data_IF_912570017562
#
_entry.id   IF_912570017562
#
_cell.length_a   1.000
_cell.length_b   1.000
_cell.length_c   1.000
_cell.angle_alpha   90.00
_cell.angle_beta   90.00
_cell.angle_gamma   90.00
#
_symmetry.space_group_name_H-M   'P 1'
#
loop_
_entity.id
_entity.type
_entity.pdbx_description
1 polymer ?
#
# COMPACT_ATOMS: atom_id res chain seq x y z
N UNK A 1 -14.20 4.33 -22.88
CA UNK A 1 -14.12 5.86 -22.30
C UNK A 1 -13.27 5.71 -21.18
N UNK A 2 -11.63 6.26 -21.67
CA UNK A 2 -10.80 6.55 -20.75
C UNK A 2 -11.52 7.03 -19.05
N UNK A 3 -11.43 6.47 -18.03
CA UNK A 3 -11.95 6.67 -16.71
C UNK A 3 -10.88 7.10 -16.08
N UNK A 4 -10.97 8.54 -16.10
CA UNK A 4 -9.78 9.45 -15.09
C UNK A 4 -9.81 9.02 -13.91
N UNK A 5 -8.78 8.57 -13.31
CA UNK A 5 -8.34 7.88 -12.47
C UNK A 5 -8.24 9.27 -11.35
N UNK A 6 -9.29 9.45 -10.21
CA UNK A 6 -8.61 10.59 -9.98
C UNK A 6 -8.27 10.75 -7.60
N UNK A 7 -6.82 10.67 -8.15
CA UNK A 7 -6.31 10.56 -6.65
C UNK A 7 -6.96 11.51 -5.43
N UNK A 8 -7.37 11.40 -4.64
CA UNK A 8 -8.16 12.46 -3.47
C UNK A 8 -6.60 12.85 -2.99
N UNK A 9 -5.95 11.59 -2.07
CA UNK A 9 -4.64 11.40 -1.16
C UNK A 9 -3.63 10.85 -1.60
N UNK A 10 -2.88 11.27 -0.98
CA UNK A 10 -1.67 10.46 -0.98
C UNK A 10 -0.90 10.24 0.50
N UNK A 11 -0.54 8.71 0.97
CA UNK A 11 0.09 9.20 2.45
C UNK A 11 1.56 7.83 2.32
N UNK A 12 2.26 8.51 2.48
CA UNK A 12 3.83 7.93 2.70
C UNK A 12 4.10 7.71 4.33
N UNK A 13 4.16 6.54 4.87
CA UNK A 13 4.38 6.47 6.28
C UNK A 13 6.08 5.33 5.80
N UNK A 14 6.82 5.90 6.99
CA UNK A 14 7.70 5.26 7.11
C UNK A 14 8.19 4.96 8.54
N UNK A 15 8.21 3.47 8.97
CA UNK A 15 8.41 3.04 10.66
C UNK A 15 9.64 2.67 10.74
N UNK A 16 10.59 2.58 11.55
CA UNK A 16 12.05 2.17 11.91
C UNK A 16 11.72 1.15 13.43
N UNK A 17 11.83 0.09 13.37
CA UNK A 17 11.97 -0.67 14.80
C UNK A 17 13.22 -0.81 14.89
N UNK A 18 13.17 -0.37 16.20
CA UNK A 18 15.17 0.28 16.40
C UNK A 18 15.33 -0.82 17.42
N UNK A 19 14.53 -1.52 18.43
CA UNK A 19 14.61 -2.90 19.53
C UNK A 19 13.46 -4.22 18.97
N UNK A 20 13.71 -5.12 19.12
CA UNK A 20 12.72 -6.68 19.06
C UNK A 20 13.39 -7.33 20.33
N UNK A 21 12.21 -7.87 20.83
CA UNK A 21 12.61 -9.51 21.76
C UNK A 21 13.83 -8.89 22.95
N UNK A 22 13.48 -7.28 23.33
CA UNK A 22 13.88 -7.38 24.53
C UNK A 22 15.63 -6.52 24.20
N UNK A 23 16.02 -6.69 23.10
CA UNK A 23 17.43 -6.26 22.21
C UNK A 23 17.33 -5.26 21.51
N UNK A 24 18.64 -4.35 21.52
CA UNK A 24 18.71 -3.25 20.46
C UNK A 24 18.86 -3.98 18.84
N UNK A 25 18.42 -3.73 17.96
CA UNK A 25 18.68 -4.63 16.49
C UNK A 25 20.13 -3.72 16.13
N UNK A 26 21.34 -4.67 15.52
CA UNK A 26 22.43 -4.65 14.89
C UNK A 26 22.01 -3.54 13.73
N UNK A 27 21.09 -3.77 12.84
CA UNK A 27 20.09 -3.44 11.84
C UNK A 27 18.32 -3.02 11.61
N UNK A 28 17.96 -1.79 11.95
CA UNK A 28 16.93 -1.40 12.64
C UNK A 28 15.60 -2.08 11.33
N UNK A 29 15.00 -2.25 11.49
CA UNK A 29 13.93 -3.19 10.16
C UNK A 29 12.87 -1.86 10.04
N UNK A 30 13.05 -1.16 8.64
CA UNK A 30 12.59 -0.32 8.15
C UNK A 30 10.86 -0.92 7.50
N UNK A 31 10.24 -0.17 7.45
CA UNK A 31 9.23 -0.96 6.90
C UNK A 31 8.47 0.56 5.89
N UNK A 32 8.10 1.00 4.80
CA UNK A 32 7.92 1.78 4.17
C UNK A 32 6.24 1.42 3.69
N UNK A 33 5.19 2.07 3.93
CA UNK A 33 3.83 2.36 2.97
C UNK A 33 3.29 3.53 2.53
N UNK A 34 3.15 2.89 1.26
CA UNK A 34 2.08 3.87 0.63
C UNK A 34 0.71 3.86 0.38
N UNK A 35 -0.16 4.74 0.55
CA UNK A 35 -1.55 4.41 0.45
C UNK A 35 -2.58 5.84 -0.34
N UNK A 36 -2.78 5.28 -1.36
CA UNK A 36 -3.75 6.01 -2.03
C UNK A 36 -5.36 6.62 -1.82
N UNK A 37 -5.41 7.33 -1.71
CA UNK A 37 -7.43 7.30 -1.53
C UNK A 37 -8.10 7.62 -2.64
N UNK A 38 -9.09 7.23 -3.63
CA UNK A 38 -9.22 7.47 -4.63
C UNK A 38 -10.62 7.33 -4.60
N UNK A 39 -11.42 8.47 -5.72
CA UNK A 39 -12.40 8.13 -5.71
C UNK A 39 -13.14 7.33 -7.02
N UNK A 40 -13.88 6.30 -6.32
CA UNK A 40 -14.69 5.01 -6.79
C UNK A 40 -15.82 5.56 -8.15
N UNK A 41 -15.64 5.05 -9.24
CA UNK A 41 -16.52 5.01 -10.55
C UNK A 41 -17.30 4.54 -10.08
N UNK A 42 -17.64 3.50 -9.02
CA UNK A 42 -18.60 2.69 -9.00
C UNK A 42 -19.39 2.79 -7.86
N UNK A 43 -19.48 3.94 -7.25
CA UNK A 43 -19.97 4.21 -5.71
C UNK A 43 -21.37 4.13 -5.81
N UNK A 44 -21.78 4.19 -7.04
CA UNK A 44 -23.46 4.56 -7.07
C UNK A 44 -23.62 3.66 -7.76
N UNK A 45 -23.17 2.23 -8.34
CA UNK A 45 -23.77 1.10 -9.23
C UNK A 45 -22.82 0.33 -9.61
N UNK A 46 -23.55 -1.15 -9.32
CA UNK A 46 -22.71 -2.16 -9.13
C UNK A 46 -21.80 -2.33 -10.44
N UNK A 47 -20.31 -2.45 -10.80
CA UNK A 47 -19.71 -2.20 -11.89
C UNK A 47 -19.59 -3.50 -12.21
N UNK A 48 -19.69 -4.14 -13.61
CA UNK A 48 -19.57 -4.88 -14.25
C UNK A 48 -18.05 -5.14 -14.91
N UNK A 49 -17.51 -6.80 -14.69
CA UNK A 49 -16.09 -7.27 -14.42
C UNK A 49 -15.45 -6.38 -15.87
N UNK A 50 -15.76 -5.88 -16.55
CA UNK A 50 -15.09 -5.21 -17.79
C UNK A 50 -14.94 -4.11 -17.39
N UNK A 51 -15.71 -3.28 -17.11
CA UNK A 51 -15.76 -1.92 -15.99
C UNK A 51 -14.25 -1.90 -15.38
N UNK A 52 -14.39 -2.70 -14.33
CA UNK A 52 -13.40 -3.09 -13.54
C UNK A 52 -12.09 -2.74 -14.33
N UNK A 53 -11.86 -4.11 -15.32
CA UNK A 53 -10.60 -4.60 -15.57
C UNK A 53 -10.13 -3.15 -16.24
N UNK A 54 -10.94 -2.33 -17.23
CA UNK A 54 -10.56 -0.97 -17.66
C UNK A 54 -10.06 -0.10 -16.56
N UNK A 55 -10.65 0.06 -15.53
CA UNK A 55 -10.27 0.86 -13.97
C UNK A 55 -8.74 0.47 -13.35
N UNK A 56 -9.12 -0.73 -13.57
CA UNK A 56 -7.45 -1.27 -13.09
C UNK A 56 -6.02 -1.43 -13.80
N UNK A 57 -6.60 -1.40 -15.56
CA UNK A 57 -5.57 -0.94 -16.32
C UNK A 57 -4.89 0.66 -16.26
N UNK A 58 -6.02 1.04 -16.28
CA UNK A 58 -5.97 3.06 -15.86
C UNK A 58 -5.22 3.12 -14.66
N UNK A 59 -5.39 2.49 -13.44
CA UNK A 59 -4.10 2.77 -12.43
C UNK A 59 -2.97 2.04 -12.60
N UNK A 60 -2.12 1.54 -13.51
CA UNK A 60 -1.21 1.11 -13.55
C UNK A 60 -0.09 2.03 -13.83
N UNK A 61 0.14 3.19 -14.14
CA UNK A 61 0.40 4.44 -13.91
C UNK A 61 0.84 5.28 -12.38
N UNK A 62 -0.42 5.34 -11.83
CA UNK A 62 -0.30 5.54 -10.57
C UNK A 62 0.67 4.53 -9.81
N UNK A 63 -0.02 3.27 -9.66
CA UNK A 63 0.88 2.16 -9.38
C UNK A 63 2.32 2.46 -9.31
N UNK A 64 2.89 2.49 -10.36
CA UNK A 64 4.06 3.32 -11.34
C UNK A 64 5.13 3.74 -9.70
N UNK A 65 3.84 5.55 -9.88
CA UNK A 65 4.63 6.26 -9.33
C UNK A 65 4.64 5.71 -7.94
N UNK A 66 3.68 5.26 -7.52
CA UNK A 66 3.84 4.69 -5.99
C UNK A 66 4.92 3.66 -5.54
N UNK A 67 5.16 2.99 -6.45
CA UNK A 67 6.38 1.73 -6.08
C UNK A 67 7.73 2.59 -6.13
N UNK A 68 7.87 3.79 -7.13
CA UNK A 68 8.90 4.31 -7.16
C UNK A 68 9.02 5.38 -5.81
N UNK A 69 7.93 5.91 -5.41
CA UNK A 69 8.16 7.16 -4.55
C UNK A 69 8.39 6.06 -2.79
N UNK A 70 7.48 4.91 -3.32
CA UNK A 70 7.55 3.97 -1.95
C UNK A 70 9.41 3.59 -1.82
N UNK A 71 9.84 3.08 -3.04
CA UNK A 71 11.47 2.44 -2.57
C UNK A 71 12.36 3.73 -3.08
N UNK A 72 12.27 5.26 -3.22
CA UNK A 72 13.16 5.70 -2.72
C UNK A 72 13.26 5.56 -1.44
N UNK A 73 12.16 6.23 -1.01
CA UNK A 73 11.88 6.34 0.65
C UNK A 73 12.56 5.28 1.64
N UNK A 74 12.48 4.06 0.77
CA UNK A 74 12.91 2.85 1.72
C UNK A 74 14.56 2.69 1.75
N UNK A 75 14.94 2.82 0.43
CA UNK A 75 16.37 2.54 -0.15
C UNK A 75 17.20 3.83 0.06
N UNK A 76 16.38 5.23 0.50
CA UNK A 76 16.69 6.39 0.41
C UNK A 76 18.44 6.60 1.54
N UNK A 77 19.18 5.51 2.52
CA UNK A 77 19.83 5.01 3.07
C UNK A 77 20.97 4.16 2.54
N UNK A 78 20.62 3.94 1.11
CA UNK A 78 21.77 3.15 0.50
C UNK A 78 21.06 1.07 0.83
N UNK A 79 19.57 0.47 1.83
CA UNK A 79 19.36 -0.32 2.04
C UNK A 79 18.72 -1.09 0.79
N UNK A 80 18.52 -2.35 0.93
CA UNK A 80 17.48 -2.86 -0.14
C UNK A 80 16.26 -3.50 0.25
N UNK A 81 15.34 -3.51 -1.07
CA UNK A 81 14.10 -4.45 -0.32
C UNK A 81 14.17 -5.61 -0.45
N UNK A 82 13.84 -5.92 0.90
CA UNK A 82 13.48 -7.68 1.28
C UNK A 82 12.12 -8.10 0.97
N UNK A 83 11.21 -7.39 0.74
CA UNK A 83 9.75 -7.85 1.41
C UNK A 83 8.68 -6.94 0.08
N UNK A 84 7.58 -6.89 0.56
CA UNK A 84 6.59 -6.37 -0.31
C UNK A 84 5.43 -6.99 0.13
N UNK A 85 3.83 -5.95 -0.15
CA UNK A 85 2.96 -6.46 0.33
C UNK A 85 2.02 -5.36 -0.58
N UNK A 86 0.69 -5.39 -0.97
CA UNK A 86 -0.57 -4.63 -1.55
C UNK A 86 -1.64 -5.36 -1.23
N UNK A 87 -2.51 -4.32 -0.67
CA UNK A 87 -3.98 -4.30 -0.82
C UNK A 87 -4.45 -3.41 -1.09
N UNK A 88 -5.88 -3.59 -1.34
CA UNK A 88 -6.98 -2.37 -1.25
C UNK A 88 -7.87 -2.79 -0.41
N UNK A 89 -8.83 -1.69 0.08
CA UNK A 89 -9.60 -1.42 1.31
C UNK A 89 -11.11 -0.80 0.60
N UNK A 90 -11.90 -1.34 0.57
CA UNK A 90 -13.21 -0.63 0.76
C UNK A 90 -14.13 -0.67 2.04
N UNK A 91 -14.13 0.52 2.41
CA UNK A 91 -14.34 0.73 3.54
C UNK A 91 -15.05 2.33 4.45
N UNK A 92 -15.50 2.03 5.57
CA UNK A 92 -15.93 2.76 6.39
C UNK A 92 -14.55 4.02 6.10
N UNK A 93 -15.14 5.16 6.65
CA UNK A 93 -13.94 6.36 7.47
C UNK A 93 -13.11 6.04 8.37
N UNK A 94 -11.78 5.75 7.82
CA UNK A 94 -10.39 5.36 9.04
C UNK A 94 -10.08 4.07 9.28
N UNK A 95 -10.94 3.18 8.04
CA UNK A 95 -10.46 1.82 8.59
C UNK A 95 -9.26 1.25 7.99
N UNK A 96 -8.78 0.36 8.71
CA UNK A 96 -7.47 -0.01 8.91
C UNK A 96 -7.71 -1.14 7.76
N UNK A 97 -6.72 -1.33 7.02
CA UNK A 97 -6.47 -2.74 5.86
C UNK A 97 -4.69 -3.22 6.55
N UNK A 98 -4.73 -4.84 6.81
CA UNK A 98 -3.68 -5.20 7.11
C UNK A 98 -2.68 -5.72 6.30
N UNK A 99 -1.79 -5.32 5.77
CA UNK A 99 -1.25 -5.82 4.72
C UNK A 99 0.07 -6.72 5.14
N UNK A 100 -0.02 -8.09 4.50
CA UNK A 100 0.66 -9.28 4.62
C UNK A 100 2.25 -8.78 3.72
N UNK A 101 3.04 -8.89 4.26
CA UNK A 101 4.29 -8.95 3.40
C UNK A 101 5.29 -10.10 3.74
N UNK A 102 6.27 -10.74 2.67
CA UNK A 102 6.47 -11.96 2.22
C UNK A 102 7.78 -11.43 1.27
N UNK A 103 8.76 -12.25 1.68
CA UNK A 103 10.38 -11.73 1.31
C UNK A 103 9.99 -12.26 -0.34
N UNK A 104 10.67 -11.02 -0.96
CA UNK A 104 10.75 -10.77 -2.49
C UNK A 104 10.64 -12.04 -3.46
N UNK A 105 11.66 -12.61 -3.11
CA UNK A 105 12.08 -14.04 -3.91
C UNK A 105 11.78 -15.79 -3.30
N UNK A 106 11.86 -15.64 -2.26
CA UNK A 106 11.34 -16.76 -1.69
C UNK A 106 10.11 -16.61 -0.32
N UNK A 107 9.12 -16.56 -1.08
CA UNK A 107 7.59 -16.32 -0.82
C UNK A 107 7.12 -17.48 0.81
N UNK A 108 8.03 -18.32 1.45
CA UNK A 108 7.80 -19.58 1.76
C UNK A 108 8.89 -19.39 3.23
N UNK A 109 9.56 -18.25 3.01
CA UNK A 109 10.51 -17.82 4.16
C UNK A 109 10.23 -16.83 5.44
N UNK A 110 9.89 -17.84 6.61
CA UNK A 110 9.51 -17.56 7.68
C UNK A 110 9.98 -16.42 8.58
N UNK A 111 11.16 -16.14 8.19
CA UNK A 111 11.63 -15.01 9.08
C UNK A 111 11.29 -13.66 8.67
N UNK A 112 11.08 -13.35 7.20
CA UNK A 112 9.99 -12.14 6.60
C UNK A 112 9.04 -12.37 6.49
N UNK A 113 7.89 -12.80 7.32
CA UNK A 113 6.49 -12.84 7.85
C UNK A 113 6.51 -11.46 8.28
N UNK A 114 5.68 -10.25 7.95
CA UNK A 114 5.14 -9.68 8.82
C UNK A 114 3.87 -8.64 8.19
N UNK A 115 3.69 -7.73 9.02
CA UNK A 115 2.02 -7.28 8.82
C UNK A 115 2.49 -5.60 8.99
N UNK A 116 2.07 -4.71 8.10
CA UNK A 116 1.97 -2.97 7.84
C UNK A 116 0.78 -2.90 8.05
N UNK A 117 0.23 -2.65 8.93
CA UNK A 117 -1.07 -2.00 9.40
C UNK A 117 -1.00 -0.61 8.53
N UNK A 118 -1.98 -0.23 7.33
CA UNK A 118 -2.45 0.99 6.88
C UNK A 118 -3.64 1.83 7.12
N UNK A 119 -3.62 2.69 7.74
CA UNK A 119 -5.31 3.41 7.67
C UNK A 119 -4.48 5.35 7.04
N UNK A 120 -5.48 5.60 6.23
CA UNK A 120 -5.45 6.90 6.01
C UNK A 120 -6.50 7.65 7.27
N UNK A 121 -6.72 8.37 7.77
CA UNK A 121 -7.55 8.70 8.79
C UNK A 121 -8.78 9.09 8.66
N UNK A 122 -8.80 10.23 7.21
CA UNK A 122 -9.94 10.69 6.36
C UNK A 122 -10.52 9.56 5.44
N UNK A 123 -9.67 8.85 4.81
CA UNK A 123 -10.35 7.78 4.42
C UNK A 123 -10.38 6.13 4.30
N UNK A 124 -10.91 5.68 3.50
CA UNK A 124 -11.79 5.85 2.80
C UNK A 124 -13.29 6.39 2.83
N UNK A 125 -13.91 7.26 2.75
CA UNK A 125 -15.08 8.01 2.30
C UNK A 125 -15.68 7.01 1.59
N UNK A 126 -17.36 6.72 1.85
CA UNK A 126 -18.33 5.79 1.12
C UNK A 126 -17.88 6.26 -0.84
N UNK A 127 -17.75 6.98 -1.37
CA UNK A 127 -17.31 7.17 -2.24
C UNK A 127 -15.87 6.84 -2.70
N UNK A 128 -15.11 6.42 -2.22
CA UNK A 128 -13.89 6.30 -2.19
C UNK A 128 -13.11 4.77 -1.91
N UNK A 129 -12.47 4.64 -2.37
CA UNK A 129 -11.47 2.80 -2.08
C UNK A 129 -9.83 3.64 -1.46
#
# INVERSE_FOLDING_TARGET
MVTTVVVQRMQLTTRRTLRAAGAGLKRPHRHVSIAAVLASPFAADHAREAQIAEWMADLHPLADEMAIELRDALTADGEETETYGKGAIVGALGSQIDIPLVHLHASYLPSHYDVEPVVVPDGPRPDEV
#
